data_IF_323180931474
#
_entry.id   IF_323180931474
#
_cell.length_a   1.000
_cell.length_b   1.000
_cell.length_c   1.000
_cell.angle_alpha   90.00
_cell.angle_beta   90.00
_cell.angle_gamma   90.00
#
_symmetry.space_group_name_H-M   'P 1'
#
loop_
_entity.id
_entity.type
_entity.pdbx_description
1 polymer ?
#
# COMPACT_ATOMS: atom_id res chain seq x y z
N UNK A 1 19.90 -21.05 1.41
CA UNK A 1 18.37 -21.32 0.93
C UNK A 1 17.92 -20.32 -0.24
N UNK A 2 17.15 -21.07 -1.49
CA UNK A 2 17.22 -20.35 -2.62
C UNK A 2 16.08 -19.65 -2.26
N UNK A 3 15.57 -18.51 -2.71
CA UNK A 3 14.38 -17.52 -3.09
C UNK A 3 13.29 -18.31 -2.99
N UNK A 4 13.45 -19.48 -3.60
CA UNK A 4 12.11 -20.27 -3.98
C UNK A 4 11.98 -21.16 -2.76
N UNK A 5 12.89 -21.91 -2.16
CA UNK A 5 12.55 -22.17 -0.67
C UNK A 5 12.16 -21.51 0.41
N UNK A 6 12.77 -19.61 0.25
CA UNK A 6 11.90 -18.91 1.71
C UNK A 6 10.31 -18.49 0.94
N UNK A 7 10.06 -18.71 -0.56
CA UNK A 7 8.79 -18.57 -0.81
C UNK A 7 7.96 -19.83 -0.72
N UNK A 8 8.01 -21.03 -0.66
CA UNK A 8 7.60 -22.08 0.25
C UNK A 8 7.03 -21.69 1.53
N UNK A 9 8.38 -21.66 1.99
CA UNK A 9 8.28 -21.86 3.53
C UNK A 9 7.31 -20.25 4.24
N UNK A 10 7.52 -19.07 3.22
CA UNK A 10 6.37 -17.85 3.38
C UNK A 10 5.12 -18.23 3.06
N UNK A 11 4.46 -18.94 2.22
CA UNK A 11 3.23 -19.29 1.87
C UNK A 11 2.55 -20.45 2.82
N UNK A 12 3.34 -20.87 3.81
CA UNK A 12 2.67 -21.75 4.85
C UNK A 12 2.51 -20.43 6.33
N UNK A 13 3.22 -19.06 6.05
CA UNK A 13 2.73 -18.23 7.36
C UNK A 13 1.92 -16.94 6.42
N UNK A 14 1.55 -16.54 5.22
CA UNK A 14 0.12 -16.31 4.96
C UNK A 14 0.60 -16.11 3.31
N UNK A 15 -0.30 -16.01 2.82
CA UNK A 15 -0.18 -15.73 1.05
C UNK A 15 0.49 -14.31 0.72
N UNK A 16 0.63 -13.90 1.76
CA UNK A 16 1.03 -12.31 1.19
C UNK A 16 2.99 -12.30 1.41
N UNK A 17 3.26 -13.36 2.38
CA UNK A 17 4.55 -13.70 2.75
C UNK A 17 5.54 -13.14 1.15
N UNK A 18 5.45 -14.70 0.12
CA UNK A 18 5.90 -14.73 -1.28
C UNK A 18 6.41 -13.32 -1.28
N UNK A 19 4.84 -12.34 -1.61
CA UNK A 19 5.51 -10.98 -2.04
C UNK A 19 6.22 -10.27 -1.41
N UNK A 20 6.54 -10.09 -0.33
CA UNK A 20 7.94 -9.21 0.24
C UNK A 20 9.17 -9.98 -0.35
N UNK A 21 9.19 -11.07 -0.69
CA UNK A 21 10.38 -11.86 -1.21
C UNK A 21 10.82 -11.60 -2.73
N UNK A 22 10.07 -10.71 -3.14
CA UNK A 22 10.24 -10.26 -4.56
C UNK A 22 10.66 -9.09 -4.80
N UNK A 23 10.46 -8.61 -5.95
CA UNK A 23 10.53 -6.96 -6.68
C UNK A 23 9.78 -6.36 -5.52
N UNK A 24 10.05 -4.91 -5.40
CA UNK A 24 8.94 -3.93 -4.75
C UNK A 24 7.22 -3.95 -4.85
N UNK A 25 7.27 -4.17 -7.05
CA UNK A 25 6.24 -4.41 -7.81
C UNK A 25 6.29 -5.39 -8.46
N UNK A 26 4.99 -6.15 -8.18
CA UNK A 26 4.54 -7.45 -9.01
C UNK A 26 2.94 -7.45 -9.03
N UNK A 27 2.99 -8.14 -10.14
CA UNK A 27 1.70 -8.88 -10.74
C UNK A 27 1.21 -10.12 -9.60
N UNK A 28 0.25 -10.24 -8.96
CA UNK A 28 0.13 -11.43 -8.00
C UNK A 28 -1.15 -11.90 -9.17
N UNK A 29 -1.15 -13.07 -9.01
CA UNK A 29 -2.89 -13.98 -10.19
C UNK A 29 -3.14 -15.14 -8.68
N UNK A 30 -4.40 -15.67 -8.83
CA UNK A 30 -4.67 -16.64 -8.27
C UNK A 30 -5.28 -16.26 -6.86
N UNK A 31 -4.40 -17.04 -6.06
CA UNK A 31 -4.03 -16.25 -4.40
C UNK A 31 -3.43 -15.99 -3.58
N UNK A 32 -2.57 -15.14 -5.01
CA UNK A 32 -1.19 -14.41 -4.98
C UNK A 32 0.09 -15.84 -4.66
N UNK A 33 -0.46 -16.71 -5.17
CA UNK A 33 0.77 -17.81 -5.22
C UNK A 33 1.59 -17.50 -6.74
N UNK A 34 1.31 -17.07 -7.39
CA UNK A 34 1.87 -16.72 -9.29
C UNK A 34 1.96 -15.05 -8.98
N UNK A 35 3.62 -15.08 -8.69
CA UNK A 35 4.28 -13.63 -8.53
C UNK A 35 5.09 -13.06 -9.97
N UNK A 36 4.89 -13.06 -10.59
CA UNK A 36 5.30 -12.02 -11.73
C UNK A 36 5.50 -10.42 -11.75
N UNK A 37 7.55 -10.83 -11.36
CA UNK A 37 8.02 -9.31 -11.09
C UNK A 37 7.28 -7.91 -12.03
N UNK A 38 7.16 -6.56 -11.40
CA UNK A 38 7.11 -5.60 -12.58
C UNK A 38 8.19 -4.58 -12.15
N UNK A 39 8.38 -3.59 -12.65
CA UNK A 39 9.27 -2.23 -13.05
C UNK A 39 8.74 -1.57 -11.64
N UNK A 40 9.57 -0.97 -10.66
CA UNK A 40 9.06 -0.05 -10.28
C UNK A 40 8.03 0.78 -10.77
N UNK A 41 7.06 1.40 -10.09
CA UNK A 41 6.36 2.81 -10.07
C UNK A 41 7.20 3.99 -10.50
N UNK A 42 6.78 4.81 -11.16
CA UNK A 42 7.17 6.20 -10.86
C UNK A 42 7.46 6.50 -9.80
N UNK A 43 8.64 7.84 -9.69
CA UNK A 43 8.37 8.45 -8.76
C UNK A 43 6.98 9.03 -8.03
N UNK A 44 7.01 9.11 -6.68
CA UNK A 44 5.77 9.56 -6.51
C UNK A 44 5.57 9.45 -4.58
N UNK A 45 4.83 9.85 -4.38
CA UNK A 45 4.62 9.78 -2.90
C UNK A 45 3.18 10.50 -2.59
N UNK A 46 2.98 9.10 -1.22
CA UNK A 46 1.45 8.61 -0.68
C UNK A 46 1.13 9.62 0.37
N UNK A 47 0.45 9.55 0.68
CA UNK A 47 -0.27 10.16 1.91
C UNK A 47 -1.33 8.66 2.79
N UNK A 48 -1.12 8.62 3.83
CA UNK A 48 -1.98 7.28 4.07
C UNK A 48 -2.97 7.67 5.24
N UNK A 49 -3.98 7.84 4.95
CA UNK A 49 -4.72 8.39 6.01
C UNK A 49 -5.71 6.74 6.59
N UNK A 50 -5.72 6.25 8.02
CA UNK A 50 -5.84 5.30 8.52
C UNK A 50 -7.39 6.18 9.86
N UNK A 51 -8.29 5.45 9.77
CA UNK A 51 -9.30 5.80 10.46
C UNK A 51 -9.33 5.03 12.35
N UNK A 52 -8.29 3.95 12.01
CA UNK A 52 -7.78 3.28 13.65
C UNK A 52 -8.77 2.51 13.70
N UNK A 53 -9.91 2.13 13.09
CA UNK A 53 -11.02 0.99 13.39
C UNK A 53 -10.03 -0.43 12.76
N UNK A 54 -9.87 -1.66 12.83
CA UNK A 54 -10.24 -2.65 11.90
C UNK A 54 -10.99 -2.99 11.00
N UNK A 55 -11.55 -3.88 9.78
CA UNK A 55 -11.75 -4.33 8.84
C UNK A 55 -11.73 -5.89 8.82
N UNK A 56 -12.73 -6.44 8.85
CA UNK A 56 -12.21 -8.50 8.88
C UNK A 56 -12.02 -8.35 7.47
N UNK A 57 -11.05 -8.53 6.71
CA UNK A 57 -10.50 -9.64 5.38
C UNK A 57 -11.76 -10.35 4.88
N UNK A 58 -12.15 -11.74 5.79
CA UNK A 58 -12.65 -12.33 5.37
C UNK A 58 -14.18 -11.71 4.72
N UNK A 59 -14.85 -11.06 5.89
CA UNK A 59 -15.90 -10.01 5.74
C UNK A 59 -16.05 -9.45 4.22
N UNK A 60 -15.36 -8.66 3.87
CA UNK A 60 -14.85 -8.00 2.47
C UNK A 60 -14.98 -8.87 1.60
N UNK A 61 -14.41 -9.47 1.71
CA UNK A 61 -14.50 -11.24 0.51
C UNK A 61 -15.02 -11.84 0.66
N UNK A 62 -16.14 -12.02 1.15
CA UNK A 62 -17.95 -12.67 1.28
C UNK A 62 -18.67 -11.93 0.86
N UNK A 63 -18.32 -10.66 0.91
CA UNK A 63 -19.31 -9.13 0.63
C UNK A 63 -19.02 -8.59 -0.85
N UNK A 64 -18.02 -9.16 -1.05
CA UNK A 64 -17.36 -8.55 -2.41
C UNK A 64 -18.75 -9.36 -3.70
N UNK A 65 -19.45 -9.35 -4.31
CA UNK A 65 -20.21 -9.88 -4.65
C UNK A 65 -19.90 -10.85 -5.73
N UNK A 66 -20.41 -11.86 -6.57
CA UNK A 66 -19.43 -12.04 -7.76
C UNK A 66 -19.15 -11.15 -8.83
N UNK A 67 -18.08 -10.61 -8.42
CA UNK A 67 -17.18 -10.01 -9.25
C UNK A 67 -17.59 -10.76 -10.87
N UNK A 68 -17.92 -9.81 -11.68
CA UNK A 68 -17.89 -10.46 -13.64
C UNK A 68 -16.80 -10.27 -13.63
N UNK A 69 -15.94 -10.84 -13.19
CA UNK A 69 -14.25 -10.83 -13.31
C UNK A 69 -14.00 -10.65 -15.15
N UNK A 70 -14.90 -10.35 -16.08
CA UNK A 70 -15.03 -10.25 -17.61
C UNK A 70 -14.03 -9.25 -18.10
N UNK A 71 -14.31 -8.07 -17.12
CA UNK A 71 -13.17 -7.12 -17.47
C UNK A 71 -12.05 -6.32 -17.33
N UNK A 72 -12.13 -6.85 -15.90
CA UNK A 72 -10.15 -6.71 -15.48
C UNK A 72 -9.31 -7.31 -16.50
N UNK A 73 -9.29 -7.59 -17.25
CA UNK A 73 -8.23 -7.99 -18.33
C UNK A 73 -7.44 -6.83 -19.27
N UNK A 74 -8.78 -5.97 -19.75
CA UNK A 74 -8.86 -4.65 -20.12
C UNK A 74 -7.86 -3.66 -19.31
N UNK A 75 -8.23 -3.51 -18.11
CA UNK A 75 -7.82 -2.59 -17.04
C UNK A 75 -6.72 -2.97 -17.08
N UNK A 76 -6.18 -4.43 -16.56
CA UNK A 76 -5.04 -4.74 -16.03
C UNK A 76 -3.94 -4.64 -17.10
N UNK A 77 -4.54 -4.45 -18.11
CA UNK A 77 -3.54 -4.42 -19.31
C UNK A 77 -2.91 -3.40 -19.36
N UNK A 78 -3.99 -2.41 -19.39
CA UNK A 78 -4.04 -0.85 -19.34
C UNK A 78 -3.03 -0.61 -18.19
N UNK A 79 -2.96 -0.90 -17.10
CA UNK A 79 -2.24 -1.03 -15.94
C UNK A 79 -0.85 -1.11 -15.78
N UNK A 80 -0.93 -2.01 -16.40
CA UNK A 80 0.59 -2.74 -16.76
C UNK A 80 1.44 -2.02 -17.95
N UNK A 81 0.76 -1.16 -19.13
CA UNK A 81 1.21 -0.70 -19.96
C UNK A 81 1.59 0.86 -19.51
N UNK A 82 0.89 1.56 -18.62
CA UNK A 82 1.22 2.77 -18.14
C UNK A 82 2.25 2.33 -17.15
N UNK A 83 1.99 1.39 -16.51
CA UNK A 83 3.03 1.62 -15.67
C UNK A 83 4.88 1.02 -15.64
N UNK A 84 4.55 0.30 -17.33
CA UNK A 84 5.76 0.08 -17.81
C UNK A 84 6.23 1.20 -18.63
N UNK A 85 5.15 2.24 -19.16
CA UNK A 85 5.61 3.66 -20.09
C UNK A 85 6.33 4.52 -18.22
N UNK A 86 6.16 4.19 -17.19
CA UNK A 86 6.20 5.42 -16.61
C UNK A 86 5.24 6.25 -16.22
N UNK A 87 4.04 6.06 -16.32
CA UNK A 87 2.83 7.34 -16.55
C UNK A 87 2.31 7.27 -15.11
N UNK A 88 3.08 7.73 -14.18
CA UNK A 88 1.98 8.42 -13.25
C UNK A 88 0.65 8.99 -13.42
N UNK A 89 -0.03 9.57 -14.01
CA UNK A 89 -1.00 9.83 -14.50
C UNK A 89 -1.68 8.78 -14.93
N UNK A 90 -1.52 8.01 -15.80
CA UNK A 90 -2.20 6.84 -16.52
C UNK A 90 -2.70 5.67 -14.91
N UNK A 91 -1.24 5.85 -14.47
CA UNK A 91 -1.49 4.72 -13.44
C UNK A 91 -2.43 4.97 -12.10
N UNK A 92 -2.26 6.64 -12.03
CA UNK A 92 -3.46 7.02 -11.36
C UNK A 92 -4.86 7.46 -11.76
N UNK A 93 -5.25 6.86 -13.10
CA UNK A 93 -6.75 6.77 -13.62
C UNK A 93 -6.86 5.43 -13.46
N UNK A 94 -6.16 4.20 -13.40
CA UNK A 94 -6.67 3.46 -14.10
C UNK A 94 -6.33 2.38 -12.67
N UNK A 95 -5.83 2.46 -11.55
CA UNK A 95 -5.48 1.56 -10.41
C UNK A 95 -7.52 1.34 -9.72
N UNK A 96 -6.91 0.67 -9.67
CA UNK A 96 -8.77 0.19 -8.79
C UNK A 96 -8.30 -0.56 -7.51
N UNK A 97 -9.58 -0.87 -6.39
CA UNK A 97 -9.63 -1.77 -5.46
C UNK A 97 -11.03 -2.55 -5.91
N UNK A 98 -11.00 -3.81 -5.64
CA UNK A 98 -11.92 -4.66 -6.07
C UNK A 98 -13.19 -4.77 -4.93
N UNK A 99 -12.51 -4.77 -3.45
CA UNK A 99 -12.83 -4.75 -2.29
C UNK A 99 -13.55 -3.04 -1.92
N UNK A 100 -12.98 -1.82 -2.31
CA UNK A 100 -13.65 -0.93 -2.24
C UNK A 100 -14.84 -0.81 -2.32
N UNK A 101 -15.48 -0.57 -2.87
CA UNK A 101 -17.25 -0.47 -3.06
C UNK A 101 -18.26 -1.13 -2.27
N UNK A 102 -18.03 -1.95 -1.66
CA UNK A 102 -18.14 -2.99 -0.44
C UNK A 102 -18.06 -2.46 0.75
N UNK A 103 -16.39 -2.36 0.82
CA UNK A 103 -15.92 -2.06 2.52
C UNK A 103 -16.41 -0.28 2.20
N UNK A 104 -16.55 0.33 1.98
CA UNK A 104 -16.78 1.99 1.49
C UNK A 104 -18.41 1.85 2.16
N UNK A 105 -19.31 0.84 1.25
CA UNK A 105 -20.38 0.97 1.81
C UNK A 105 -21.06 0.93 3.13
N UNK A 106 -20.01 -0.02 4.14
CA UNK A 106 -20.55 -0.49 4.73
C UNK A 106 -19.84 0.52 5.58
N UNK A 107 -18.69 1.15 5.82
CA UNK A 107 -18.20 2.19 5.97
C UNK A 107 -17.69 3.37 5.37
N UNK A 108 -18.56 4.57 6.11
CA UNK A 108 -18.68 5.94 4.92
C UNK A 108 -16.83 6.38 5.12
N UNK A 109 -16.59 6.10 6.44
CA UNK A 109 -15.80 6.90 6.41
C UNK A 109 -14.13 7.14 5.29
N UNK A 110 -14.18 5.80 4.68
CA UNK A 110 -13.27 5.34 3.76
C UNK A 110 -13.92 6.15 2.60
N UNK A 111 -15.03 6.36 2.43
CA UNK A 111 -15.15 7.35 1.13
C UNK A 111 -14.93 8.81 1.46
N UNK A 112 -15.05 9.37 2.81
CA UNK A 112 -14.89 10.35 3.76
C UNK A 112 -13.15 10.75 3.12
N UNK A 113 -12.83 10.26 3.53
CA UNK A 113 -11.07 10.28 3.19
C UNK A 113 -10.91 9.92 2.23
N UNK A 114 -10.94 9.58 1.11
CA UNK A 114 -10.77 9.23 -0.46
C UNK A 114 -11.05 10.78 -0.87
N UNK A 115 -12.06 11.27 -1.00
CA UNK A 115 -12.53 12.06 -1.29
C UNK A 115 -11.97 13.42 -0.61
N UNK A 116 -11.50 13.34 0.37
CA UNK A 116 -10.80 14.68 1.09
C UNK A 116 -9.07 14.31 0.72
N UNK A 117 -8.67 13.45 0.66
CA UNK A 117 -7.32 13.20 0.06
C UNK A 117 -7.26 13.99 -1.81
N UNK A 118 -8.20 13.31 -2.41
CA UNK A 118 -8.52 13.67 -3.38
C UNK A 118 -8.72 15.50 -3.58
N UNK A 119 -9.24 16.05 -2.70
CA UNK A 119 -9.32 17.74 -2.70
C UNK A 119 -8.14 18.37 -2.37
N UNK A 120 -7.58 17.76 -1.57
CA UNK A 120 -5.72 18.09 -1.20
C UNK A 120 -4.87 17.79 -2.38
N UNK A 121 -5.39 17.23 -3.87
CA UNK A 121 -4.90 17.49 -4.52
C UNK A 121 -4.00 15.79 -5.07
N UNK A 122 -4.44 15.05 -4.55
CA UNK A 122 -4.20 13.48 -4.71
C UNK A 122 -4.35 13.63 -6.16
N UNK A 123 -3.59 12.87 -7.38
CA UNK A 123 -3.70 12.22 -8.85
C UNK A 123 -4.95 11.35 -8.37
N UNK A 124 -4.78 10.72 -7.52
CA UNK A 124 -6.06 9.25 -7.07
C UNK A 124 -6.03 8.93 -5.59
N UNK A 125 -7.06 8.51 -5.06
CA UNK A 125 -6.91 8.12 -3.81
C UNK A 125 -8.16 6.82 -3.57
N UNK A 126 -7.62 5.48 -3.25
CA UNK A 126 -8.04 4.90 -2.90
C UNK A 126 -7.93 3.94 -1.49
N UNK A 127 -8.50 2.60 -1.18
CA UNK A 127 -8.16 1.59 -0.17
C UNK A 127 -7.67 1.01 -0.49
N UNK A 128 -6.29 0.80 0.65
CA UNK A 128 -5.45 -0.35 0.61
C UNK A 128 -5.89 -1.82 1.01
N UNK A 129 -5.82 -2.91 0.26
CA UNK A 129 -6.80 -3.91 0.42
C UNK A 129 -7.87 -4.43 0.55
N UNK A 130 -8.73 -4.82 1.88
CA UNK A 130 -9.47 -4.61 2.49
C UNK A 130 -9.90 -3.63 3.53
N UNK A 131 -9.39 -2.76 3.40
CA UNK A 131 -9.19 -1.70 4.15
C UNK A 131 -9.15 -1.72 5.51
N UNK A 132 -9.19 -0.30 6.45
CA UNK A 132 -9.81 0.84 6.24
C UNK A 132 -9.13 1.46 5.73
N UNK A 133 -7.82 1.51 5.78
CA UNK A 133 -6.69 2.90 5.15
C UNK A 133 -6.96 2.76 3.64
N UNK A 134 -6.67 4.65 3.68
CA UNK A 134 -7.13 4.83 2.04
C UNK A 134 -5.73 5.56 1.90
N UNK A 135 -5.30 5.69 0.63
CA UNK A 135 -3.72 6.21 0.25
C UNK A 135 -4.09 6.90 -0.69
N UNK A 136 -3.70 8.17 -0.84
CA UNK A 136 -3.58 9.42 -2.00
C UNK A 136 -2.08 9.36 -2.65
N UNK A 137 -2.22 9.25 -3.80
CA UNK A 137 -0.99 9.48 -4.60
C UNK A 137 -0.75 10.72 -5.41
N UNK A 138 0.61 11.49 -5.23
CA UNK A 138 1.03 12.73 -5.12
C UNK A 138 2.54 12.90 -6.21
N UNK A 139 2.47 13.61 -6.91
CA UNK A 139 3.54 13.53 -7.43
C UNK A 139 4.83 14.14 -6.86
N UNK A 140 4.95 14.87 -5.49
CA UNK A 140 5.98 15.45 -4.71
C UNK A 140 5.82 15.31 -3.82
N UNK A 141 6.60 15.21 -2.90
CA UNK A 141 6.58 15.40 -1.03
C UNK A 141 6.14 16.55 -0.75
N UNK A 142 6.50 17.73 -0.92
CA UNK A 142 5.99 18.88 -0.58
C UNK A 142 4.26 19.32 -0.44
N UNK A 143 3.82 18.46 -1.84
CA UNK A 143 2.10 18.28 -1.81
C UNK A 143 1.72 17.63 -0.99
N UNK A 144 2.36 16.20 -0.77
CA UNK A 144 2.40 14.77 -0.06
C UNK A 144 1.94 15.97 1.59
N UNK A 145 2.99 15.96 1.92
CA UNK A 145 3.34 16.91 3.12
C UNK A 145 2.03 18.01 4.14
N UNK A 146 1.72 18.87 2.57
CA UNK A 146 0.75 20.01 3.18
C UNK A 146 -0.75 18.90 2.77
N UNK A 147 -1.04 17.99 2.36
CA UNK A 147 -1.86 17.65 2.33
C UNK A 147 -2.51 16.56 3.88
N UNK A 148 -1.14 15.73 3.87
CA UNK A 148 -0.92 15.72 5.47
C UNK A 148 -1.02 16.49 6.51
N UNK A 149 -0.87 17.72 6.41
CA UNK A 149 -0.80 18.98 7.71
C UNK A 149 -2.35 19.45 7.44
N UNK A 150 -3.22 19.33 6.27
CA UNK A 150 -4.48 20.13 6.08
C UNK A 150 -5.67 19.02 6.60
N UNK A 151 -5.13 17.50 6.60
CA UNK A 151 -6.02 16.79 7.12
C UNK A 151 -5.74 16.32 8.55
N UNK A 152 -5.10 16.86 9.42
CA UNK A 152 -4.98 16.59 10.55
C UNK A 152 -5.91 17.30 11.72
N UNK A 153 -6.43 16.19 12.28
CA UNK A 153 -8.01 16.96 13.51
C UNK A 153 -8.83 16.31 13.14
N UNK A 154 -8.78 15.55 11.48
CA UNK A 154 -9.91 14.84 11.29
C UNK A 154 -10.01 13.40 12.11
N UNK A 155 -9.44 13.24 13.30
CA UNK A 155 -9.29 12.10 13.96
C UNK A 155 -8.68 10.72 13.08
N UNK A 156 -8.07 10.60 12.21
CA UNK A 156 -6.94 9.94 11.72
C UNK A 156 -5.39 9.45 11.58
N UNK A 157 -4.96 8.56 11.78
CA UNK A 157 -3.45 8.34 11.64
C UNK A 157 -3.05 8.96 10.11
N UNK A 158 -2.00 9.96 10.40
CA UNK A 158 -1.53 10.46 8.91
C UNK A 158 -0.35 9.96 9.00
N UNK A 159 0.17 9.34 7.41
CA UNK A 159 1.74 8.46 7.12
C UNK A 159 2.14 9.49 5.75
N UNK A 160 3.18 10.16 5.44
CA UNK A 160 3.61 10.72 4.61
C UNK A 160 5.11 9.91 4.25
N UNK A 161 4.94 8.54 2.85
CA UNK A 161 5.81 7.62 2.32
C UNK A 161 6.32 7.65 1.01
N UNK A 162 6.77 6.91 0.45
CA UNK A 162 7.51 6.61 -0.63
C UNK A 162 7.48 5.49 -1.19
N UNK A 163 6.57 4.93 -2.07
CA UNK A 163 7.18 3.26 -2.46
C UNK A 163 8.74 2.75 -2.33
N UNK A 164 8.70 1.86 -2.45
CA UNK A 164 10.16 1.14 -2.56
C UNK A 164 10.37 1.23 -3.50
N UNK A 165 11.93 1.19 -3.69
CA UNK A 165 12.48 0.93 -5.23
C UNK A 165 13.29 -0.40 -5.38
N UNK A 166 13.41 -1.22 -4.24
CA UNK A 166 14.34 -2.24 -4.11
C UNK A 166 13.45 -3.07 -3.51
N UNK A 167 14.10 -4.60 -3.25
CA UNK A 167 13.52 -5.63 -2.48
C UNK A 167 13.03 -5.35 -1.01
N UNK A 168 11.95 -5.48 -0.93
CA UNK A 168 12.11 -5.67 0.40
C UNK A 168 12.73 -6.20 1.49
N UNK A 169 13.08 -7.22 1.23
CA UNK A 169 14.00 -8.05 1.44
C UNK A 169 15.58 -7.97 1.67
N UNK A 170 15.79 -7.37 0.49
CA UNK A 170 17.09 -6.43 0.50
C UNK A 170 17.12 -5.13 1.36
N UNK A 171 15.94 -4.42 1.92
CA UNK A 171 16.30 -3.23 2.14
C UNK A 171 16.31 -3.84 3.83
N UNK A 172 15.12 -4.33 4.26
CA UNK A 172 15.39 -5.37 5.95
C UNK A 172 16.48 -6.01 5.85
N UNK A 173 17.07 -6.59 5.61
CA UNK A 173 18.40 -7.19 5.01
C UNK A 173 19.91 -6.06 5.60
N UNK A 174 19.71 -4.79 4.79
CA UNK A 174 20.34 -3.27 5.30
C UNK A 174 20.78 -3.00 6.31
N UNK A 175 19.11 -2.97 6.76
CA UNK A 175 18.35 -2.25 7.79
C UNK A 175 18.76 -2.87 9.22
N UNK A 176 18.33 -4.63 9.09
CA UNK A 176 19.38 -5.12 10.25
C UNK A 176 20.62 -5.52 10.29
N UNK A 177 21.12 -5.16 9.24
CA UNK A 177 22.81 -5.47 9.27
C UNK A 177 23.30 -4.17 9.78
N UNK A 178 23.16 -2.81 9.09
CA UNK A 178 23.49 -1.69 9.60
C UNK A 178 22.73 -0.97 10.90
N UNK A 179 21.75 -1.78 11.09
CA UNK A 179 21.38 -1.50 12.83
C UNK A 179 21.72 -2.02 13.70
N UNK A 180 22.02 -3.25 14.08
CA UNK A 180 22.03 -4.08 15.31
C UNK A 180 21.05 -4.45 16.31
N UNK A 181 20.00 -4.41 15.52
CA UNK A 181 18.41 -5.18 16.13
C UNK A 181 18.28 -6.35 16.30
N UNK A 182 17.98 -6.96 17.19
CA UNK A 182 17.51 -8.65 17.32
C UNK A 182 15.97 -7.74 16.91
N UNK A 183 16.10 -9.25 16.05
CA UNK A 183 14.58 -9.30 15.35
C UNK A 183 13.30 -9.53 15.91
N UNK A 184 12.62 -8.88 17.11
CA UNK A 184 11.67 -9.46 17.49
C UNK A 184 10.58 -10.04 16.63
N UNK A 185 10.40 -11.35 17.78
CA UNK A 185 9.36 -12.37 17.14
C UNK A 185 8.09 -11.25 16.97
N UNK A 186 7.65 -11.32 15.98
CA UNK A 186 5.91 -11.24 15.84
C UNK A 186 4.90 -12.72 15.78
N UNK A 187 4.42 -12.81 16.92
CA UNK A 187 3.24 -14.14 17.53
C UNK A 187 2.19 -13.59 16.72
N UNK A 188 1.93 -13.43 15.53
CA UNK A 188 0.37 -13.09 14.75
C UNK A 188 0.07 -14.42 14.65
N UNK A 189 -0.60 -15.81 14.63
CA UNK A 189 -1.31 -16.60 13.90
C UNK A 189 -2.00 -15.78 12.34
N UNK A 190 -1.70 -16.84 11.60
CA UNK A 190 -2.16 -16.53 10.62
C UNK A 190 -3.50 -17.50 10.72
N UNK A 191 -4.42 -17.40 10.48
CA UNK A 191 -5.38 -17.95 9.95
C UNK A 191 -5.84 -18.94 8.33
N UNK A 192 -5.43 -19.99 8.52
CA UNK A 192 -5.50 -20.62 6.84
C UNK A 192 -7.38 -20.54 6.31
N UNK A 193 -7.09 -19.59 4.91
CA UNK A 193 -7.88 -19.31 4.17
C UNK A 193 -8.36 -20.43 3.67
N UNK A 194 -9.54 -21.23 3.72
CA UNK A 194 -10.12 -22.33 3.36
C UNK A 194 -10.42 -22.27 1.58
N UNK A 195 -10.06 -23.19 1.06
CA UNK A 195 -9.93 -24.14 -0.58
C UNK A 195 -11.42 -23.73 -1.32
N UNK A 196 -11.14 -22.70 -1.93
CA UNK A 196 -12.18 -22.31 -3.05
C UNK A 196 -12.61 -21.13 -3.04
N UNK A 197 -12.09 -20.11 -4.28
CA UNK A 197 -12.61 -19.02 -4.80
C UNK A 197 -11.70 -18.23 -5.70
N UNK A 198 -12.27 -17.84 -7.02
CA UNK A 198 -11.35 -17.74 -8.19
C UNK A 198 -10.43 -16.22 -8.09
N UNK A 199 -9.30 -16.50 -8.63
CA UNK A 199 -8.20 -15.15 -8.51
C UNK A 199 -8.66 -13.91 -8.58
N UNK A 200 -8.20 -12.98 -7.84
CA UNK A 200 -8.44 -12.10 -7.36
C UNK A 200 -6.83 -11.33 -7.79
N UNK A 201 -7.26 -10.48 -9.01
CA UNK A 201 -6.12 -9.72 -9.73
C UNK A 201 -6.14 -8.38 -8.56
N UNK A 202 -4.34 -8.31 -7.74
CA UNK A 202 -3.90 -7.45 -7.24
C UNK A 202 -3.23 -6.63 -7.42
N UNK A 203 -2.79 -5.36 -7.97
CA UNK A 203 -1.51 -5.01 -8.38
C UNK A 203 -1.72 -3.87 -6.91
N UNK A 204 -0.64 -5.20 -6.40
CA UNK A 204 -0.59 -4.82 -5.02
C UNK A 204 0.96 -4.17 -4.97
N UNK A 205 0.54 -2.34 -4.28
CA UNK A 205 1.90 -1.90 -4.32
C UNK A 205 2.00 -2.12 -2.20
N UNK A 206 2.28 -3.13 -2.09
CA UNK A 206 2.38 -3.52 -0.55
C UNK A 206 3.59 -3.23 -0.07
N UNK A 207 4.38 -2.23 -0.09
CA UNK A 207 5.37 -1.63 0.45
C UNK A 207 5.85 -0.37 0.82
N UNK A 208 5.29 0.17 1.97
CA UNK A 208 5.46 1.66 2.44
C UNK A 208 6.72 1.94 3.11
N UNK A 209 7.59 2.76 2.52
CA UNK A 209 8.57 2.76 3.35
C UNK A 209 7.77 4.70 4.75
N UNK A 210 7.41 3.97 5.74
CA UNK A 210 6.98 5.09 6.10
C UNK A 210 7.74 5.70 7.33
N UNK A 211 7.66 7.32 6.64
CA UNK A 211 8.41 8.07 7.65
C UNK A 211 7.35 8.91 8.39
N UNK A 212 6.93 8.52 9.58
CA UNK A 212 6.66 9.35 10.70
C UNK A 212 6.57 10.76 10.45
N UNK A 213 5.88 11.19 10.45
CA UNK A 213 5.64 13.10 10.79
C UNK A 213 5.54 13.34 12.04
N UNK A 214 7.48 13.87 12.01
CA UNK A 214 8.08 13.77 13.57
C UNK A 214 7.14 14.80 14.34
N UNK A 215 6.65 14.47 15.40
CA UNK A 215 6.54 15.47 16.05
C UNK A 215 7.67 16.58 16.48
N UNK A 216 7.30 18.06 16.01
CA UNK A 216 7.87 18.75 16.43
C UNK A 216 8.47 18.88 17.85
N UNK A 217 9.43 18.91 17.79
CA UNK A 217 10.36 19.84 18.36
C UNK A 217 10.40 20.90 18.87
N UNK A 218 9.73 21.65 19.58
CA UNK A 218 10.30 22.81 19.68
C UNK A 218 11.46 22.82 19.86
N UNK A 219 12.83 23.52 19.19
CA UNK A 219 13.96 24.59 19.69
C UNK A 219 14.16 25.87 18.63
N UNK A 220 12.92 26.49 19.64
CA UNK A 220 13.49 27.92 19.75
C UNK A 220 15.08 27.85 19.87
N UNK A 221 15.46 29.11 19.00
CA UNK A 221 16.61 30.07 19.60
C UNK A 221 17.04 30.47 17.84
N UNK A 222 16.45 31.44 18.12
CA UNK A 222 16.29 32.72 17.25
C UNK A 222 17.51 33.67 18.39
N UNK A 223 19.08 33.18 17.75
CA UNK A 223 20.08 34.04 18.45
C UNK A 223 21.28 33.81 17.10
N UNK A 224 21.83 34.82 16.93
CA UNK A 224 23.07 35.39 16.23
C UNK A 224 22.93 35.32 15.00
N UNK A 225 22.72 37.16 14.48
CA UNK A 225 23.66 37.42 13.22
C UNK A 225 25.04 37.38 13.12
N UNK A 226 25.49 37.68 12.16
CA UNK A 226 26.60 38.24 11.75
C UNK A 226 27.76 36.89 11.10
N UNK A 227 28.01 37.11 9.80
CA UNK A 227 29.04 37.09 8.87
C UNK A 227 28.75 35.59 8.06
#
# INVERSE_FOLDING_TARGET
MSRADLAKIGASLGCDVPFFLGEPTALARGKGDCIEPLPPPPDHWLVIANPGFPVSTKWAYNNVGKINLTCPDKRIRLLLLVLRNGDLKGLSRYIFNALEPVTGAAHPEITTMKKDLVREGALAALMSGSGPSVFGIFGIQAAARRAAARLRGRGWKLFVSRPLTASPLLQIHEEAVKGGKRLVRASGKAAPLSAGRRAAYQVAEKVFSLLPLGEGQDEGDIKNECL
#
